data_IF_527221704391
#
_entry.id   IF_527221704391
#
_cell.length_a   1.000
_cell.length_b   1.000
_cell.length_c   1.000
_cell.angle_alpha   90.00
_cell.angle_beta   90.00
_cell.angle_gamma   90.00
#
_symmetry.space_group_name_H-M   'P 1'
#
loop_
_entity.id
_entity.type
_entity.pdbx_description
1 polymer ?
#
# COMPACT_ATOMS: atom_id res chain seq x y z
N UNK A 1 -9.10 -6.63 35.74
CA UNK A 1 -9.82 -5.90 34.53
C UNK A 1 -10.10 -4.51 34.75
N UNK A 2 -9.33 -3.48 34.18
CA UNK A 2 -8.73 -2.47 34.27
C UNK A 2 -9.30 -1.66 32.71
N UNK A 3 -10.32 -1.36 32.23
CA UNK A 3 -10.63 -0.81 30.92
C UNK A 3 -11.89 0.55 31.88
N UNK A 4 -11.06 1.68 31.34
CA UNK A 4 -11.30 3.10 32.16
C UNK A 4 -10.50 4.40 32.70
N UNK A 5 -9.20 3.87 32.31
CA UNK A 5 -8.47 5.32 31.98
C UNK A 5 -8.11 6.26 31.22
N UNK A 6 -8.80 7.25 31.21
CA UNK A 6 -8.51 8.82 30.88
C UNK A 6 -7.07 8.04 29.75
N UNK A 7 -6.96 8.31 28.55
CA UNK A 7 -5.53 8.85 27.94
C UNK A 7 -5.50 10.08 27.64
N UNK A 8 -4.04 10.31 28.15
CA UNK A 8 -3.40 11.80 27.75
C UNK A 8 -2.08 11.91 27.24
N UNK A 9 -2.16 13.12 26.33
CA UNK A 9 -1.23 13.21 25.90
C UNK A 9 -0.97 14.40 25.48
N UNK A 10 0.63 14.72 25.18
CA UNK A 10 0.92 16.32 25.24
C UNK A 10 1.79 16.24 24.01
N UNK A 11 1.04 17.47 23.14
CA UNK A 11 2.24 17.70 22.14
C UNK A 11 2.64 19.11 22.59
N UNK A 12 3.46 19.39 21.45
CA UNK A 12 4.47 20.57 21.69
C UNK A 12 4.17 21.25 20.35
N UNK A 13 3.61 23.05 20.89
CA UNK A 13 3.55 23.88 19.98
C UNK A 13 4.99 24.19 19.75
N UNK A 14 4.72 25.39 18.34
CA UNK A 14 6.36 25.79 17.72
C UNK A 14 7.29 26.71 18.79
N UNK A 15 6.79 27.11 19.91
CA UNK A 15 6.88 27.16 20.80
C UNK A 15 7.40 26.59 22.25
N UNK A 16 7.52 25.31 21.71
CA UNK A 16 7.80 24.10 22.92
C UNK A 16 6.92 23.67 23.86
N UNK A 17 6.24 24.71 24.13
CA UNK A 17 5.20 24.92 25.22
C UNK A 17 4.07 23.43 24.76
N UNK A 18 4.28 21.95 26.09
CA UNK A 18 3.57 21.12 26.12
C UNK A 18 1.42 21.60 26.37
N UNK A 19 0.99 20.79 25.35
CA UNK A 19 -0.31 21.12 25.61
C UNK A 19 -0.96 19.35 25.98
N UNK A 20 -1.49 19.55 27.17
CA UNK A 20 -1.88 18.31 27.94
C UNK A 20 -3.47 18.03 27.09
N UNK A 21 -4.15 16.94 26.11
CA UNK A 21 -5.21 16.97 25.90
C UNK A 21 -5.96 15.58 26.56
N UNK A 22 -7.08 15.98 27.29
CA UNK A 22 -7.63 14.86 27.52
C UNK A 22 -9.14 14.49 26.72
N UNK A 23 -8.19 12.99 26.47
CA UNK A 23 -9.58 11.94 25.41
C UNK A 23 -10.56 11.70 26.00
N UNK A 24 -11.72 12.36 26.64
CA UNK A 24 -12.34 11.90 27.11
C UNK A 24 -14.24 12.02 25.51
N UNK A 25 -14.38 10.87 25.25
CA UNK A 25 -15.60 11.03 24.16
C UNK A 25 -14.91 10.82 22.41
N UNK A 26 -15.59 9.92 21.78
CA UNK A 26 -15.10 10.16 20.65
C UNK A 26 -15.75 10.72 19.56
N UNK A 27 -15.93 12.28 19.78
CA UNK A 27 -15.89 13.78 19.91
C UNK A 27 -18.09 13.05 19.11
N UNK A 28 -19.12 13.49 18.81
CA UNK A 28 -20.05 13.53 18.42
C UNK A 28 -20.43 11.81 17.55
N UNK A 29 -19.21 11.24 16.70
CA UNK A 29 -19.49 10.41 16.20
C UNK A 29 -19.62 8.87 17.04
N UNK A 30 -18.40 9.10 18.22
CA UNK A 30 -18.60 8.24 19.58
C UNK A 30 -19.83 8.17 20.76
N UNK A 31 -20.27 9.12 20.63
CA UNK A 31 -21.40 9.75 21.66
C UNK A 31 -22.72 8.59 20.46
N UNK A 32 -22.91 9.22 19.09
CA UNK A 32 -23.74 8.72 18.15
C UNK A 32 -23.78 7.17 18.19
N UNK A 33 -22.59 6.76 17.96
CA UNK A 33 -22.50 5.10 17.56
C UNK A 33 -22.69 4.71 18.79
N UNK A 34 -22.24 5.05 19.97
CA UNK A 34 -22.66 4.62 21.55
C UNK A 34 -24.43 4.40 21.82
N UNK A 35 -25.14 5.25 21.43
CA UNK A 35 -26.03 6.16 21.62
C UNK A 35 -27.33 5.26 20.50
N UNK A 36 -26.97 5.21 19.02
CA UNK A 36 -27.90 4.55 18.07
C UNK A 36 -27.53 3.28 18.30
N UNK A 37 -26.34 2.56 17.94
CA UNK A 37 -25.75 1.09 18.25
C UNK A 37 -25.18 0.36 19.00
N UNK A 38 -25.58 0.92 20.71
CA UNK A 38 -24.70 0.67 21.37
C UNK A 38 -22.93 -0.06 21.12
N UNK A 39 -22.29 0.54 20.27
CA UNK A 39 -20.94 0.40 19.58
C UNK A 39 -20.31 1.48 20.38
N UNK A 40 -19.03 1.09 20.66
CA UNK A 40 -17.88 2.09 21.56
C UNK A 40 -17.38 1.68 20.33
N UNK A 41 -16.22 3.06 20.05
CA UNK A 41 -14.96 3.96 19.06
C UNK A 41 -13.83 3.33 19.85
N UNK A 42 -13.11 2.70 19.20
CA UNK A 42 -11.87 2.36 19.25
C UNK A 42 -10.67 3.46 19.31
N UNK A 43 -10.92 4.23 20.13
CA UNK A 43 -9.65 5.95 19.71
C UNK A 43 -8.91 5.67 19.42
N UNK A 44 -7.54 4.42 19.98
CA UNK A 44 -6.56 4.39 19.18
C UNK A 44 -5.98 3.96 18.14
N UNK A 45 -7.16 3.09 17.64
CA UNK A 45 -7.30 2.65 16.14
C UNK A 45 -8.17 3.10 15.00
N UNK A 46 -8.95 4.29 15.65
CA UNK A 46 -10.29 5.23 14.71
C UNK A 46 -8.98 6.16 14.61
N UNK A 47 -8.57 6.65 13.08
CA UNK A 47 -7.98 7.55 12.68
C UNK A 47 -8.07 8.08 11.37
N UNK A 48 -7.92 9.50 10.94
CA UNK A 48 -9.15 10.08 9.94
C UNK A 48 -7.73 10.32 9.23
N UNK A 49 -7.40 10.43 7.81
CA UNK A 49 -6.60 11.10 7.11
C UNK A 49 -7.75 11.75 6.09
N UNK A 50 -6.93 12.66 5.01
CA UNK A 50 -7.65 13.58 3.53
C UNK A 50 -6.88 14.62 3.32
N UNK A 51 -6.81 14.05 1.79
CA UNK A 51 -5.76 14.79 0.88
C UNK A 51 -6.05 16.13 1.20
N UNK A 52 -7.13 16.75 1.44
CA UNK A 52 -7.11 17.88 1.88
C UNK A 52 -6.68 18.64 2.53
N UNK A 53 -5.91 18.22 3.54
CA UNK A 53 -4.95 18.60 4.54
C UNK A 53 -5.68 19.23 5.76
N UNK A 54 -6.89 19.24 6.03
CA UNK A 54 -7.86 19.98 6.70
C UNK A 54 -8.22 18.66 8.13
N UNK A 55 -7.42 19.45 9.29
CA UNK A 55 -8.34 18.57 10.42
C UNK A 55 -9.72 18.62 10.44
N UNK A 56 -9.65 17.14 10.30
CA UNK A 56 -11.27 16.75 10.93
C UNK A 56 -11.56 16.64 12.29
N UNK A 57 -12.95 17.26 12.37
CA UNK A 57 -13.65 17.35 14.19
C UNK A 57 -13.30 15.97 14.97
N UNK A 58 -12.86 15.88 15.96
CA UNK A 58 -13.32 14.84 17.31
C UNK A 58 -12.59 13.75 16.62
N UNK A 59 -11.60 13.60 15.65
CA UNK A 59 -11.06 12.40 15.09
C UNK A 59 -9.24 12.70 15.26
N UNK A 60 -9.05 11.40 15.72
CA UNK A 60 -7.57 11.29 15.64
C UNK A 60 -6.75 11.90 13.88
N UNK A 61 -6.35 12.75 13.77
CA UNK A 61 -6.51 13.38 12.43
C UNK A 61 -4.42 13.06 11.71
N UNK A 62 -4.27 11.69 11.25
CA UNK A 62 -3.01 11.60 10.79
C UNK A 62 -2.58 12.04 9.57
N UNK A 63 -2.66 13.36 9.33
CA UNK A 63 -2.52 13.94 8.03
C UNK A 63 -1.80 15.47 8.48
N UNK A 64 -1.54 15.50 9.88
CA UNK A 64 -1.33 16.48 10.83
C UNK A 64 0.28 16.72 9.90
N UNK A 65 0.52 18.29 9.58
CA UNK A 65 1.68 19.24 9.20
C UNK A 65 2.78 18.92 9.48
N UNK A 66 2.58 19.16 11.54
CA UNK A 66 3.39 19.07 12.36
C UNK A 66 4.24 17.30 12.08
N UNK A 67 3.12 16.84 11.84
CA UNK A 67 4.01 15.08 12.10
C UNK A 67 5.37 15.21 10.62
N UNK A 68 6.15 14.37 11.00
CA UNK A 68 7.00 13.88 10.01
C UNK A 68 6.63 13.12 8.67
N UNK A 69 6.79 13.78 6.89
CA UNK A 69 6.18 13.67 6.26
C UNK A 69 5.98 11.76 6.27
N UNK A 70 6.85 11.54 6.47
CA UNK A 70 6.74 9.54 6.57
C UNK A 70 5.84 8.84 7.66
N UNK A 71 5.04 9.78 8.73
CA UNK A 71 4.26 9.77 9.70
C UNK A 71 2.53 10.26 9.11
N UNK A 72 2.66 10.66 7.61
CA UNK A 72 1.83 11.51 7.32
C UNK A 72 0.22 10.82 6.84
N UNK A 73 -0.05 9.63 7.21
CA UNK A 73 -0.81 9.14 6.60
C UNK A 73 -1.39 7.71 7.16
N UNK A 74 -2.41 6.83 6.69
CA UNK A 74 -3.23 5.51 7.77
C UNK A 74 -2.78 4.04 6.71
N UNK A 75 -2.87 3.13 7.28
CA UNK A 75 -3.05 1.76 6.64
C UNK A 75 -4.57 0.90 6.40
N UNK A 76 -4.90 1.04 5.58
CA UNK A 76 -6.50 0.86 5.36
C UNK A 76 -5.88 -0.89 5.15
N UNK A 77 -7.03 -1.89 5.77
CA UNK A 77 -6.36 -3.20 5.48
C UNK A 77 -4.71 -3.80 5.34
N UNK A 78 -3.99 -3.55 5.43
CA UNK A 78 -2.75 -3.47 5.15
C UNK A 78 -1.98 -2.11 4.15
N UNK A 79 -2.97 -1.68 3.16
CA UNK A 79 -2.82 -0.75 2.16
C UNK A 79 -2.55 0.54 2.61
N UNK A 80 -1.23 1.30 2.24
CA UNK A 80 -1.07 2.48 2.58
C UNK A 80 -1.75 3.61 2.12
N UNK A 81 -2.17 4.31 2.82
CA UNK A 81 -2.94 5.98 2.43
C UNK A 81 -2.13 7.01 2.55
N UNK A 82 -1.72 8.31 2.00
CA UNK A 82 -1.56 8.75 2.64
C UNK A 82 -0.66 9.81 1.84
N UNK A 83 0.98 10.82 2.64
CA UNK A 83 2.14 11.23 1.53
C UNK A 83 2.87 10.58 0.69
N UNK A 84 3.36 10.51 0.15
CA UNK A 84 4.15 9.93 -0.67
C UNK A 84 5.49 9.73 -0.10
N UNK A 85 5.87 9.91 1.02
CA UNK A 85 6.89 9.58 1.79
C UNK A 85 6.15 8.54 2.97
N UNK A 86 5.34 8.79 3.47
CA UNK A 86 4.35 7.47 3.87
C UNK A 86 4.16 6.61 3.13
N UNK A 87 3.60 6.46 2.24
CA UNK A 87 3.71 5.22 1.18
C UNK A 87 5.42 4.94 0.79
N UNK A 88 6.02 5.37 0.37
CA UNK A 88 7.22 4.74 0.07
C UNK A 88 7.91 3.77 1.51
N UNK A 89 7.92 4.60 2.68
CA UNK A 89 8.58 4.29 3.83
C UNK A 89 7.40 3.11 4.13
N UNK A 90 6.31 2.87 4.12
CA UNK A 90 5.51 1.83 4.38
C UNK A 90 6.27 0.93 3.32
N UNK A 91 6.15 0.90 1.98
CA UNK A 91 6.06 -0.11 0.98
C UNK A 91 8.42 -0.83 1.20
N UNK A 92 9.06 0.07 1.38
CA UNK A 92 9.72 0.18 2.03
C UNK A 92 10.09 -0.93 3.07
N UNK A 93 9.55 -0.46 4.39
CA UNK A 93 9.03 -1.54 5.34
C UNK A 93 8.52 -3.16 5.06
N UNK A 94 7.60 -2.84 4.16
CA UNK A 94 6.81 -4.17 3.68
C UNK A 94 7.89 -5.34 2.78
N UNK A 95 8.80 -4.51 2.12
CA UNK A 95 9.48 -5.03 1.32
C UNK A 95 10.90 -5.82 2.59
N UNK A 96 11.34 -5.29 3.34
CA UNK A 96 12.15 -5.93 4.50
C UNK A 96 11.72 -6.97 4.95
N UNK A 97 10.49 -6.86 5.47
CA UNK A 97 9.60 -8.08 5.74
C UNK A 97 9.89 -9.45 4.69
N UNK A 98 9.51 -8.85 3.47
CA UNK A 98 9.10 -10.05 2.60
C UNK A 98 11.15 -10.49 2.07
N UNK A 99 12.38 -9.85 2.38
CA UNK A 99 13.37 -9.86 2.78
C UNK A 99 13.80 -11.02 3.69
N UNK A 100 13.14 -10.87 4.86
CA UNK A 100 13.58 -11.92 5.64
C UNK A 100 12.57 -13.10 5.63
N UNK A 101 11.82 -13.34 5.03
CA UNK A 101 10.43 -14.33 4.72
C UNK A 101 11.31 -15.13 3.75
N UNK A 102 12.46 -14.52 2.49
CA UNK A 102 12.75 -15.12 1.07
C UNK A 102 14.24 -15.58 2.61
N UNK A 103 15.18 -15.11 3.35
CA UNK A 103 15.70 -15.24 4.16
C UNK A 103 15.68 -17.24 4.44
N UNK A 104 14.44 -16.81 5.28
CA UNK A 104 13.88 -18.11 6.09
C UNK A 104 13.10 -19.01 5.38
N UNK A 105 13.11 -18.84 3.74
CA UNK A 105 12.85 -19.79 2.81
C UNK A 105 14.04 -20.63 2.23
N UNK A 106 15.09 -19.52 2.05
CA UNK A 106 16.29 -19.99 1.74
C UNK A 106 16.92 -21.00 2.82
N UNK A 107 16.90 -21.23 3.93
CA UNK A 107 16.87 -21.77 5.27
C UNK A 107 16.50 -23.33 5.34
N UNK A 108 15.46 -23.80 4.85
CA UNK A 108 15.12 -25.13 4.77
C UNK A 108 15.69 -25.89 4.23
N UNK A 109 16.28 -25.66 3.36
CA UNK A 109 17.64 -26.84 2.87
C UNK A 109 16.74 -27.77 2.19
N UNK A 110 16.03 -27.51 1.62
CA UNK A 110 15.03 -28.45 0.77
C UNK A 110 14.20 -27.89 -0.56
N UNK A 111 15.19 -27.70 -1.73
CA UNK A 111 14.77 -27.51 -3.08
C UNK A 111 13.61 -27.22 -3.79
N UNK A 112 12.94 -28.33 -3.43
CA UNK A 112 11.37 -28.48 -4.00
C UNK A 112 10.54 -27.61 -2.82
N UNK A 113 10.65 -27.44 -2.02
CA UNK A 113 9.43 -26.97 -1.00
C UNK A 113 10.18 -25.53 -1.29
N UNK A 114 11.59 -25.04 -0.89
CA UNK A 114 12.24 -24.09 -1.17
C UNK A 114 11.57 -22.88 -2.81
N UNK A 115 11.66 -23.95 -4.08
CA UNK A 115 11.07 -23.64 -4.75
C UNK A 115 9.35 -23.22 -5.01
N UNK A 116 8.63 -24.14 -4.45
CA UNK A 116 7.60 -23.52 -4.50
C UNK A 116 7.06 -22.82 -3.37
N UNK A 117 7.52 -22.62 -2.45
CA UNK A 117 7.08 -21.43 -1.72
C UNK A 117 7.50 -20.19 -2.23
N UNK A 118 8.80 -20.18 -3.37
CA UNK A 118 9.35 -19.01 -4.12
C UNK A 118 7.86 -18.87 -4.80
N UNK A 119 7.36 -19.35 -5.46
CA UNK A 119 6.96 -19.35 -6.78
C UNK A 119 4.98 -19.30 -6.19
N UNK A 120 4.58 -20.02 -5.07
CA UNK A 120 3.59 -19.67 -5.07
C UNK A 120 3.21 -19.05 -4.06
N UNK A 121 4.26 -18.52 -3.63
CA UNK A 121 3.63 -17.96 -1.74
C UNK A 121 4.50 -16.54 -2.32
N UNK A 122 6.06 -16.09 -2.45
CA UNK A 122 6.96 -15.23 -2.09
C UNK A 122 6.33 -14.02 -2.59
N UNK A 123 6.20 -15.02 -4.49
CA UNK A 123 5.95 -14.04 -6.01
C UNK A 123 4.94 -12.85 -6.07
N UNK A 124 3.80 -14.27 -5.42
CA UNK A 124 2.50 -13.23 -5.22
C UNK A 124 2.18 -12.49 -3.80
N UNK A 125 3.08 -12.24 -2.76
CA UNK A 125 2.95 -11.52 -1.76
C UNK A 125 2.79 -9.62 -2.14
N UNK A 126 3.30 -9.63 -3.03
CA UNK A 126 3.33 -8.33 -4.05
C UNK A 126 2.02 -7.67 -4.14
N UNK A 127 1.11 -8.62 -4.62
CA UNK A 127 -0.09 -8.62 -5.63
C UNK A 127 -1.35 -7.42 -5.07
N UNK A 128 -1.54 -7.62 -3.49
CA UNK A 128 -2.60 -6.39 -2.92
C UNK A 128 -1.84 -5.29 -3.17
N UNK A 129 -1.03 -4.98 -2.94
CA UNK A 129 -0.06 -4.04 -2.81
C UNK A 129 -0.29 -3.16 -4.28
N UNK A 130 -0.05 -3.74 -5.43
CA UNK A 130 -0.07 -3.39 -6.69
C UNK A 130 -1.16 -2.92 -7.18
N UNK A 131 -2.22 -3.91 -6.75
CA UNK A 131 -3.64 -3.71 -6.86
C UNK A 131 -4.37 -2.41 -6.02
N UNK A 132 -3.34 -1.96 -5.34
CA UNK A 132 -4.29 -0.88 -4.02
C UNK A 132 -3.44 0.33 -3.85
N UNK A 133 -2.23 0.14 -4.54
CA UNK A 133 -1.23 1.31 -4.14
C UNK A 133 -0.99 2.11 -6.16
N UNK A 134 -1.46 3.03 -6.19
CA UNK A 134 -0.67 4.06 -7.70
C UNK A 134 0.32 3.36 -7.80
N UNK A 135 0.39 3.20 -9.23
CA UNK A 135 1.39 2.90 -10.34
C UNK A 135 2.82 3.24 -9.80
N UNK A 136 2.78 4.40 -10.02
CA UNK A 136 3.62 5.65 -9.82
C UNK A 136 4.38 5.71 -8.71
N UNK A 137 3.86 5.21 -7.48
CA UNK A 137 3.91 5.37 -5.87
C UNK A 137 4.56 3.48 -5.81
N UNK A 138 4.34 2.65 -6.19
CA UNK A 138 4.77 1.44 -6.19
C UNK A 138 5.63 0.97 -7.38
N UNK A 139 6.69 1.62 -7.95
CA UNK A 139 7.84 1.75 -8.72
C UNK A 139 8.98 0.85 -8.40
N UNK A 140 9.26 1.55 -7.65
CA UNK A 140 10.22 1.33 -6.77
C UNK A 140 10.48 0.46 -5.87
N UNK A 141 9.27 -0.23 -5.53
CA UNK A 141 8.66 -1.40 -4.10
C UNK A 141 8.78 -2.43 -5.23
N UNK A 142 8.18 -2.47 -6.27
CA UNK A 142 8.13 -3.45 -7.57
C UNK A 142 9.25 -4.02 -8.55
N UNK A 143 9.84 -3.08 -8.49
CA UNK A 143 11.52 -3.14 -9.60
C UNK A 143 12.22 -3.93 -7.87
N UNK A 144 12.22 -2.95 -6.85
CA UNK A 144 12.84 -4.24 -5.67
C UNK A 144 12.57 -5.69 -5.09
N UNK A 145 11.05 -5.73 -4.99
CA UNK A 145 10.63 -7.10 -4.99
C UNK A 145 11.00 -8.30 -6.41
N UNK A 146 11.24 -7.38 -7.53
CA UNK A 146 11.80 -8.26 -8.62
C UNK A 146 13.37 -8.95 -8.35
N UNK A 147 13.47 -7.92 -8.38
CA UNK A 147 15.38 -8.19 -7.61
C UNK A 147 15.58 -9.10 -6.47
N UNK A 148 14.81 -9.08 -5.96
CA UNK A 148 14.73 -10.14 -4.74
C UNK A 148 14.58 -11.62 -5.08
N UNK A 149 13.26 -11.59 -5.54
CA UNK A 149 13.19 -12.77 -5.70
C UNK A 149 14.02 -13.41 -7.12
N UNK A 150 14.34 -12.42 -8.08
CA UNK A 150 15.35 -13.16 -8.91
C UNK A 150 16.75 -13.21 -8.34
N UNK A 151 17.42 -12.90 -7.53
CA UNK A 151 18.40 -13.16 -6.58
C UNK A 151 18.11 -14.24 -5.68
N UNK A 152 16.58 -14.40 -5.20
CA UNK A 152 16.69 -15.79 -4.55
C UNK A 152 16.21 -16.85 -5.42
N UNK A 153 16.09 -16.79 -6.69
CA UNK A 153 15.98 -17.89 -7.90
C UNK A 153 17.38 -18.30 -7.70
N UNK A 154 18.30 -16.91 -7.85
CA UNK A 154 19.72 -17.75 -8.44
C UNK A 154 20.63 -18.39 -7.12
N UNK A 155 20.39 -18.01 -6.02
CA UNK A 155 20.70 -18.91 -4.67
C UNK A 155 20.04 -20.57 -5.27
N UNK A 156 18.85 -20.99 -5.23
CA UNK A 156 18.35 -21.73 -5.28
C UNK A 156 18.88 -22.41 -6.58
N UNK A 157 18.88 -22.27 -7.60
CA UNK A 157 19.74 -22.52 -8.66
C UNK A 157 21.46 -23.11 -8.69
N UNK A 158 21.97 -22.10 -7.52
CA UNK A 158 22.95 -22.53 -7.50
C UNK A 158 23.45 -23.61 -5.82
N UNK A 159 22.73 -23.95 -5.81
CA UNK A 159 21.89 -25.29 -4.84
C UNK A 159 22.46 -24.24 -3.18
N UNK A 160 22.53 -23.27 -3.20
CA UNK A 160 22.21 -22.68 -1.66
C UNK A 160 23.79 -21.90 -1.54
N UNK A 161 24.32 -21.49 -2.64
CA UNK A 161 25.97 -20.87 -2.45
C UNK A 161 25.61 -19.27 -2.76
N UNK A 162 26.25 -18.42 -1.99
CA UNK A 162 26.33 -16.85 -2.79
C UNK A 162 26.59 -16.93 -4.29
N UNK A 163 25.09 -16.89 -4.59
CA UNK A 163 24.90 -16.87 -6.04
C UNK A 163 24.71 -15.48 -6.80
N UNK A 164 25.79 -15.13 -7.52
CA UNK A 164 26.22 -13.80 -8.33
C UNK A 164 24.73 -13.48 -9.14
N UNK A 165 24.15 -12.47 -9.23
CA UNK A 165 23.01 -11.76 -10.09
C UNK A 165 23.08 -12.82 -11.12
N UNK A 166 21.44 -13.02 -11.80
CA UNK A 166 21.09 -14.05 -13.05
C UNK A 166 21.35 -12.96 -14.32
N UNK A 167 21.71 -13.73 -15.05
CA UNK A 167 21.91 -12.72 -16.57
C UNK A 167 20.43 -12.28 -16.75
N UNK A 168 20.57 -11.20 -17.76
CA UNK A 168 19.40 -10.46 -17.82
C UNK A 168 17.89 -11.35 -18.53
N UNK A 169 19.19 -12.00 -19.73
CA UNK A 169 18.25 -13.37 -20.61
C UNK A 169 17.42 -14.09 -19.61
N UNK A 170 18.12 -14.54 -18.65
CA UNK A 170 17.63 -15.87 -17.60
C UNK A 170 16.60 -15.43 -17.20
N UNK A 171 16.95 -14.24 -16.54
CA UNK A 171 15.77 -13.30 -15.54
C UNK A 171 14.60 -12.94 -15.87
N UNK A 172 14.79 -12.68 -17.70
CA UNK A 172 13.48 -12.36 -18.55
C UNK A 172 12.97 -13.47 -18.69
N UNK A 173 13.49 -15.03 -18.67
CA UNK A 173 12.74 -15.82 -19.08
C UNK A 173 12.39 -16.91 -18.47
N UNK A 174 12.56 -16.49 -16.95
CA UNK A 174 12.20 -16.96 -15.60
C UNK A 174 10.87 -16.26 -14.96
N UNK A 175 10.62 -15.10 -15.66
CA UNK A 175 9.12 -14.18 -15.64
C UNK A 175 8.36 -14.56 -16.62
N UNK A 176 8.81 -15.84 -17.61
CA UNK A 176 7.66 -15.98 -18.76
C UNK A 176 6.73 -17.53 -18.09
N UNK A 177 5.68 -17.27 -18.43
CA UNK A 177 4.67 -18.35 -17.85
C UNK A 177 5.23 -19.78 -18.50
N UNK A 178 4.99 -20.75 -17.54
CA UNK A 178 5.25 -22.07 -17.21
C UNK A 178 4.82 -22.56 -18.82
N UNK A 179 3.83 -22.33 -19.29
CA UNK A 179 3.05 -22.55 -20.73
C UNK A 179 4.14 -21.97 -22.22
N UNK A 180 5.07 -21.36 -22.03
CA UNK A 180 5.88 -20.90 -22.92
C UNK A 180 7.36 -21.05 -22.20
N UNK A 181 7.67 -21.99 -21.30
CA UNK A 181 8.65 -22.48 -21.28
C UNK A 181 9.91 -21.74 -20.16
N UNK A 182 9.22 -20.56 -19.39
CA UNK A 182 9.90 -19.86 -18.38
C UNK A 182 9.39 -20.60 -16.87
N UNK A 183 9.29 -19.95 -16.17
CA UNK A 183 9.55 -20.37 -14.51
C UNK A 183 8.41 -19.79 -13.80
N UNK A 184 7.93 -18.68 -14.28
CA UNK A 184 6.10 -18.27 -13.51
C UNK A 184 6.39 -17.01 -12.70
N UNK A 185 7.76 -16.83 -12.32
CA UNK A 185 8.11 -15.44 -11.67
C UNK A 185 7.80 -14.30 -12.22
N UNK A 186 6.61 -14.00 -12.33
CA UNK A 186 5.89 -12.68 -13.31
C UNK A 186 6.62 -11.49 -12.60
N UNK A 187 7.25 -10.61 -13.62
CA UNK A 187 7.73 -9.38 -12.87
C UNK A 187 6.76 -8.65 -12.17
N UNK A 188 6.44 -8.02 -11.21
CA UNK A 188 5.83 -7.30 -10.45
C UNK A 188 5.80 -5.90 -11.02
N UNK A 189 7.09 -5.39 -11.77
CA UNK A 189 7.04 -4.19 -12.03
C UNK A 189 6.41 -3.89 -13.24
N UNK A 190 6.49 -4.88 -14.35
CA UNK A 190 5.89 -5.07 -15.23
C UNK A 190 3.68 -5.06 -15.42
N UNK A 191 3.68 -5.72 -14.26
CA UNK A 191 2.34 -6.13 -14.03
C UNK A 191 1.94 -4.49 -12.84
N UNK A 192 2.23 -3.71 -12.69
CA UNK A 192 1.78 -3.09 -11.48
C UNK A 192 0.68 -2.18 -12.19
N UNK A 193 0.64 -1.43 -13.33
CA UNK A 193 -0.12 -1.35 -14.11
C UNK A 193 -1.33 -1.79 -14.68
N UNK A 194 -1.50 -3.00 -14.91
CA UNK A 194 -2.59 -3.94 -15.24
C UNK A 194 -3.46 -4.08 -14.21
N UNK A 195 -1.97 -4.78 -12.43
CA UNK A 195 -3.36 -4.61 -11.42
C UNK A 195 -3.70 -3.59 -10.61
N UNK A 196 -3.63 -2.68 -10.73
CA UNK A 196 -4.15 -1.41 -10.39
C UNK A 196 -5.70 -0.97 -11.26
N UNK A 197 -5.16 -0.94 -12.42
CA UNK A 197 -6.24 -1.08 -13.77
C UNK A 197 -7.54 -1.72 -13.25
N UNK A 198 -7.28 -3.16 -12.88
CA UNK A 198 -7.94 -4.53 -12.66
C UNK A 198 -8.80 -4.48 -11.76
N UNK A 199 -7.75 -3.50 -10.27
CA UNK A 199 -8.56 -3.56 -9.37
C UNK A 199 -9.36 -2.61 -8.95
N UNK A 200 -9.24 -1.04 -10.60
CA UNK A 200 -10.44 -0.46 -10.56
C UNK A 200 -11.92 -1.14 -10.96
N UNK A 201 -11.27 -1.61 -12.35
CA UNK A 201 -12.38 -1.90 -12.92
C UNK A 201 -13.42 -3.61 -12.08
N UNK A 202 -12.79 -3.43 -11.29
CA UNK A 202 -13.93 -5.12 -10.23
C UNK A 202 -14.56 -3.92 -9.71
N UNK A 203 -14.10 -2.56 -8.44
CA UNK A 203 -14.64 -1.70 -8.31
C UNK A 203 -15.53 -0.83 -8.40
N UNK A 204 -16.07 -0.58 -9.86
CA UNK A 204 -16.49 0.18 -10.62
C UNK A 204 -18.05 -0.02 -10.76
N UNK A 205 -18.15 -1.38 -10.49
CA UNK A 205 -19.68 -2.32 -10.52
C UNK A 205 -20.25 -1.80 -9.21
N UNK A 206 -19.52 -1.89 -8.21
CA UNK A 206 -20.11 -1.75 -7.03
C UNK A 206 -20.34 -0.60 -6.51
N UNK A 207 -19.15 0.72 -6.74
CA UNK A 207 -19.47 1.96 -6.60
C UNK A 207 -20.54 2.45 -7.77
N UNK A 208 -21.22 1.85 -8.43
CA UNK A 208 -22.27 2.44 -9.38
C UNK A 208 -23.28 1.98 -8.96
N UNK A 209 -23.34 1.18 -7.89
CA UNK A 209 -24.79 0.17 -7.34
C UNK A 209 -24.89 1.65 -6.16
N UNK A 210 -23.51 1.27 -5.17
CA UNK A 210 -23.55 1.87 -3.69
C UNK A 210 -23.62 3.32 -3.57
N UNK A 211 -22.62 3.45 -4.86
CA UNK A 211 -22.71 4.97 -4.54
C UNK A 211 -22.56 6.19 -6.25
N UNK A 212 -23.66 6.13 -7.17
CA UNK A 212 -23.52 6.04 -8.43
C UNK A 212 -22.71 7.91 -8.39
N UNK A 213 -23.35 8.74 -7.20
CA UNK A 213 -22.66 10.33 -7.21
C UNK A 213 -21.12 10.34 -7.06
N UNK A 214 -20.63 9.79 -6.46
CA UNK A 214 -19.03 9.79 -6.05
C UNK A 214 -18.81 8.93 -7.23
N UNK A 215 -19.45 7.76 -8.10
CA UNK A 215 -18.76 7.77 -9.11
C UNK A 215 -18.36 8.34 -10.29
N UNK A 216 -19.85 9.07 -10.39
CA UNK A 216 -19.71 10.34 -11.58
C UNK A 216 -18.53 11.20 -11.52
N UNK A 217 -18.73 11.92 -10.30
CA UNK A 217 -17.63 12.74 -9.61
C UNK A 217 -15.93 11.97 -9.93
N UNK A 218 -15.73 10.78 -10.06
CA UNK A 218 -14.46 9.97 -10.03
C UNK A 218 -14.13 9.80 -11.62
N UNK A 219 -15.82 9.40 -12.39
CA UNK A 219 -15.08 9.27 -14.19
C UNK A 219 -15.51 10.70 -14.78
N UNK A 220 -15.64 12.00 -14.19
CA UNK A 220 -15.85 12.89 -14.75
C UNK A 220 -14.55 13.77 -15.61
N UNK A 221 -13.32 13.25 -14.57
CA UNK A 221 -11.96 13.86 -15.70
C UNK A 221 -11.59 13.10 -16.63
N UNK A 222 -11.87 11.85 -16.27
CA UNK A 222 -11.73 11.19 -17.89
C UNK A 222 -12.41 11.21 -19.46
N UNK A 223 -13.91 11.78 -18.66
CA UNK A 223 -14.44 12.34 -20.09
C UNK A 223 -14.07 13.44 -20.40
N UNK A 224 -13.59 14.49 -19.42
CA UNK A 224 -13.34 15.82 -20.17
C UNK A 224 -11.88 16.06 -19.42
N UNK A 225 -11.09 16.30 -19.74
CA UNK A 225 -9.19 16.23 -18.96
C UNK A 225 -9.56 18.27 -18.47
N UNK A 226 -9.91 18.95 -19.47
CA UNK A 226 -9.43 20.08 -19.35
C UNK A 226 -10.85 20.63 -17.69
N UNK A 227 -11.55 19.89 -17.27
CA UNK A 227 -12.12 20.65 -16.40
C UNK A 227 -11.41 20.95 -15.15
N UNK A 228 -12.06 21.76 -14.39
CA UNK A 228 -11.29 22.21 -13.02
C UNK A 228 -11.76 21.39 -12.29
N UNK A 229 -10.53 20.42 -11.23
CA UNK A 229 -10.87 19.58 -10.36
C UNK A 229 -10.20 18.33 -11.11
N UNK A 230 -9.75 17.83 -12.21
CA UNK A 230 -8.69 16.68 -12.66
C UNK A 230 -7.63 16.53 -11.88
N UNK A 231 -7.67 15.12 -11.17
CA UNK A 231 -6.90 14.65 -10.13
C UNK A 231 -5.47 14.56 -10.90
N UNK A 232 -4.48 15.11 -10.22
CA UNK A 232 -2.89 14.92 -10.84
C UNK A 232 -2.90 13.76 -11.52
N UNK A 233 -3.13 12.48 -11.30
CA UNK A 233 -3.51 11.44 -11.95
C UNK A 233 -3.71 11.30 -13.36
N UNK A 234 -4.84 11.38 -13.17
CA UNK A 234 -5.50 11.40 -14.32
C UNK A 234 -4.69 12.22 -15.45
N UNK A 235 -4.27 13.70 -15.31
CA UNK A 235 -3.07 14.35 -16.44
C UNK A 235 -1.96 13.54 -16.26
N UNK A 236 -1.25 12.98 -15.70
CA UNK A 236 -0.17 11.92 -15.72
C UNK A 236 -0.38 10.83 -16.36
N UNK A 237 -1.38 10.29 -16.54
CA UNK A 237 -2.06 9.17 -17.31
C UNK A 237 -2.42 9.53 -18.71
N UNK A 238 -3.06 10.55 -19.14
CA UNK A 238 -2.64 11.41 -20.31
C UNK A 238 -1.50 11.54 -21.07
N UNK A 239 -0.80 12.36 -20.39
CA UNK A 239 0.81 12.67 -20.78
C UNK A 239 1.81 11.01 -21.15
N UNK A 240 1.41 10.21 -20.04
CA UNK A 240 2.82 8.94 -20.54
C UNK A 240 1.48 8.33 -21.77
N UNK A 241 -0.04 8.13 -22.25
CA UNK A 241 -0.47 7.74 -22.87
C UNK A 241 0.18 8.59 -24.58
N UNK A 242 0.49 10.13 -24.16
CA UNK A 242 0.95 10.56 -25.49
C UNK A 242 1.94 10.29 -25.82
N UNK A 243 2.56 9.48 -25.07
CA UNK A 243 4.31 9.15 -24.91
C UNK A 243 4.51 7.50 -25.65
N UNK A 244 2.99 7.10 -25.84
CA UNK A 244 3.58 5.80 -26.49
C UNK A 244 3.34 5.96 -28.20
#
# INVERSE_FOLDING_TARGET
MFYGQASRYVYYDEEGVGHEVLQREGGELGASLSRLANVQVHLRKTRAWNAAGGEPAGLCWTGNWALPPQQQGLLVRGSPLGSREFVSSTLAAKRGQQGELLARLLALQELQSEWMLLLLFAAQRCNYLLRTVPPSLAEEFAASHDAAISRCLAVLLAGGEDSLDLPSLSEKRAQLPLRMGGLGLSSAREHRQAAYGASWADTVGALRKCHPGTLAKLVRPFTDLALPGTPPSAREAEQAAQSL
#
